data_IF_866347619743
#
_entry.id   IF_866347619743
#
_cell.length_a   1.000
_cell.length_b   1.000
_cell.length_c   1.000
_cell.angle_alpha   90.00
_cell.angle_beta   90.00
_cell.angle_gamma   90.00
#
_symmetry.space_group_name_H-M   'P 1'
#
loop_
_entity.id
_entity.type
_entity.pdbx_description
1 polymer ?
#
# COMPACT_ATOMS: atom_id res chain seq x y z
N UNK A 1 -3.89 21.86 -24.49
CA UNK A 1 -2.72 21.63 -23.06
C UNK A 1 -3.33 21.14 -22.00
N UNK A 2 -3.43 20.03 -20.86
CA UNK A 2 -4.31 19.77 -19.87
C UNK A 2 -3.84 20.96 -18.56
N UNK A 3 -4.52 21.05 -17.73
CA UNK A 3 -4.21 22.36 -16.28
C UNK A 3 -3.70 21.45 -15.27
N UNK A 4 -2.67 21.21 -14.91
CA UNK A 4 -2.09 20.61 -13.80
C UNK A 4 -2.66 21.13 -12.26
N UNK A 5 -3.80 20.67 -11.62
CA UNK A 5 -4.07 21.03 -10.81
C UNK A 5 -3.99 20.09 -9.15
N UNK A 6 -3.28 20.54 -8.52
CA UNK A 6 -3.52 19.98 -6.62
C UNK A 6 -5.31 19.35 -6.23
N UNK A 7 -4.78 18.33 -5.58
CA UNK A 7 -6.75 18.16 -5.37
C UNK A 7 -7.33 19.01 -4.55
N UNK A 8 -7.21 19.99 -4.07
CA UNK A 8 -7.88 21.04 -3.57
C UNK A 8 -8.88 22.00 -4.50
N UNK A 9 -7.19 22.39 -6.11
CA UNK A 9 -7.81 22.76 -6.95
C UNK A 9 -8.95 22.45 -8.06
N UNK A 10 -8.87 20.84 -7.96
CA UNK A 10 -9.33 19.75 -8.67
C UNK A 10 -10.78 19.77 -8.18
N UNK A 11 -11.38 19.92 -6.83
CA UNK A 11 -12.20 19.87 -5.99
C UNK A 11 -13.08 21.44 -6.19
N UNK A 12 -12.45 21.91 -6.13
CA UNK A 12 -13.12 23.67 -6.57
C UNK A 12 -13.64 23.39 -8.40
N UNK A 13 -12.44 23.07 -8.75
CA UNK A 13 -12.75 22.83 -10.10
C UNK A 13 -14.38 22.34 -10.39
N UNK A 14 -14.16 20.52 -10.13
CA UNK A 14 -15.45 19.56 -10.45
C UNK A 14 -16.62 20.02 -9.29
N UNK A 15 -16.52 20.60 -8.24
CA UNK A 15 -18.05 21.53 -7.68
C UNK A 15 -18.20 22.72 -8.64
N UNK A 16 -17.81 23.31 -9.13
CA UNK A 16 -17.93 24.55 -10.53
C UNK A 16 -18.49 24.07 -11.54
N UNK A 17 -18.05 22.74 -12.10
CA UNK A 17 -18.88 22.53 -13.16
C UNK A 17 -19.52 21.87 -13.11
N UNK A 18 -20.03 20.72 -11.97
CA UNK A 18 -21.20 19.57 -11.53
C UNK A 18 -22.29 20.91 -11.37
N UNK A 19 -22.33 22.17 -10.82
CA UNK A 19 -23.38 23.23 -10.66
C UNK A 19 -23.61 23.65 -11.53
N UNK A 20 -23.24 23.43 -13.49
CA UNK A 20 -23.52 24.05 -14.76
C UNK A 20 -23.89 22.97 -15.46
N UNK A 21 -23.13 21.98 -15.26
CA UNK A 21 -23.79 20.46 -15.97
C UNK A 21 -24.50 19.45 -15.38
N UNK A 22 -25.57 19.48 -16.33
CA UNK A 22 -26.65 17.94 -15.93
C UNK A 22 -26.22 17.18 -16.26
N UNK A 23 -25.09 16.22 -16.44
CA UNK A 23 -24.43 15.20 -16.23
C UNK A 23 -23.23 14.92 -16.03
N UNK A 24 -22.57 13.84 -16.02
CA UNK A 24 -21.54 13.00 -15.14
C UNK A 24 -21.09 11.94 -15.34
N UNK A 25 -19.94 11.46 -15.45
CA UNK A 25 -19.35 10.06 -16.01
C UNK A 25 -18.03 10.63 -14.82
N UNK A 26 -17.78 9.48 -13.56
CA UNK A 26 -17.29 9.86 -12.41
C UNK A 26 -16.22 7.94 -12.21
N UNK A 27 -15.54 8.40 -12.75
CA UNK A 27 -14.30 6.14 -11.93
C UNK A 27 -13.51 6.92 -11.14
N UNK A 28 -13.69 6.74 -9.80
CA UNK A 28 -12.96 7.20 -9.02
C UNK A 28 -12.98 6.07 -7.93
N UNK A 29 -11.67 5.10 -7.61
CA UNK A 29 -11.70 4.23 -6.78
C UNK A 29 -12.53 4.42 -5.09
N UNK A 30 -11.78 5.60 -4.44
CA UNK A 30 -12.45 5.68 -3.18
C UNK A 30 -12.93 6.87 -2.97
N UNK A 31 -14.22 6.76 -2.36
CA UNK A 31 -15.24 8.31 -1.54
C UNK A 31 -15.12 8.02 -0.04
N UNK A 32 -15.17 8.89 0.45
CA UNK A 32 -14.76 9.32 1.69
C UNK A 32 -15.61 10.12 2.48
N UNK A 33 -16.05 10.55 3.56
CA UNK A 33 -17.18 11.19 4.24
C UNK A 33 -17.02 12.71 3.51
N UNK A 34 -18.54 13.00 3.40
CA UNK A 34 -18.75 14.13 2.98
C UNK A 34 -18.04 14.56 1.48
N UNK A 35 -18.02 13.44 0.53
CA UNK A 35 -17.46 13.84 -0.97
C UNK A 35 -18.78 14.29 -1.69
N UNK A 36 -19.88 14.13 -1.86
CA UNK A 36 -20.72 14.73 -2.56
C UNK A 36 -21.29 16.07 -1.72
N UNK A 37 -21.25 16.30 -0.39
CA UNK A 37 -21.03 17.81 -0.27
C UNK A 37 -19.90 18.84 -0.44
N UNK A 38 -19.07 18.36 -0.57
CA UNK A 38 -17.63 18.83 -1.28
C UNK A 38 -17.67 19.19 -2.59
N UNK A 39 -18.24 18.13 -3.25
CA UNK A 39 -18.41 18.23 -4.89
C UNK A 39 -19.40 19.17 -5.57
N UNK A 40 -20.91 19.71 -4.01
CA UNK A 40 -21.65 20.16 -4.21
C UNK A 40 -22.61 19.15 -5.84
N UNK A 41 -23.16 17.90 -5.21
CA UNK A 41 -24.14 17.38 -6.16
C UNK A 41 -25.42 17.74 -5.61
N UNK A 42 -26.08 18.31 -6.71
CA UNK A 42 -27.04 18.30 -6.42
C UNK A 42 -28.37 17.36 -6.43
N UNK A 43 -29.54 17.20 -5.99
CA UNK A 43 -30.28 16.22 -6.39
C UNK A 43 -31.22 15.87 -7.39
N UNK A 44 -31.29 15.00 -8.67
CA UNK A 44 -31.06 14.75 -9.28
C UNK A 44 -30.23 15.47 -11.06
N UNK A 45 -29.10 15.35 -10.46
CA UNK A 45 -27.47 15.17 -11.12
C UNK A 45 -27.57 14.15 -11.94
N UNK A 46 -27.87 13.70 -13.32
CA UNK A 46 -27.50 12.54 -14.07
C UNK A 46 -25.67 12.26 -13.48
N UNK A 47 -25.47 11.66 -12.39
CA UNK A 47 -24.06 10.69 -11.98
C UNK A 47 -23.94 9.86 -12.23
N UNK A 48 -22.95 9.42 -13.21
CA UNK A 48 -22.97 7.65 -13.41
C UNK A 48 -21.66 7.96 -12.62
N UNK A 49 -21.21 6.60 -11.47
CA UNK A 49 -20.14 6.80 -10.50
C UNK A 49 -19.74 5.23 -11.07
N UNK A 50 -18.92 4.68 -11.50
CA UNK A 50 -17.88 3.49 -10.65
C UNK A 50 -16.97 3.83 -9.33
N UNK A 51 -16.97 2.99 -8.27
CA UNK A 51 -16.19 3.19 -7.30
C UNK A 51 -15.52 1.60 -6.79
N UNK A 52 -14.66 1.44 -5.73
CA UNK A 52 -14.11 0.22 -5.15
C UNK A 52 -14.44 -0.09 -3.89
N UNK A 53 -16.35 -0.24 -3.32
CA UNK A 53 -17.02 -0.15 -2.03
C UNK A 53 -16.40 -1.44 -1.19
N UNK A 54 -16.07 -2.60 -2.02
CA UNK A 54 -15.34 -3.64 -1.53
C UNK A 54 -14.11 -3.86 -1.25
N UNK A 55 -13.22 -2.36 -0.96
CA UNK A 55 -12.24 -2.11 -0.49
C UNK A 55 -11.99 -1.88 0.94
N UNK A 56 -12.99 -1.51 1.27
CA UNK A 56 -13.35 -1.14 1.93
C UNK A 56 -12.72 0.82 2.63
N UNK A 57 -11.83 1.04 1.60
CA UNK A 57 -11.55 2.25 1.43
C UNK A 57 -12.46 3.22 1.13
N UNK A 58 -14.04 2.70 0.52
CA UNK A 58 -14.86 3.91 0.05
C UNK A 58 -15.84 3.78 1.50
N UNK A 59 -16.69 4.89 1.85
CA UNK A 59 -17.46 5.33 2.88
C UNK A 59 -18.74 4.61 2.28
N UNK A 60 -19.61 3.46 2.62
CA UNK A 60 -21.01 2.87 2.17
C UNK A 60 -21.86 4.05 2.49
N UNK A 61 -22.00 4.94 3.79
CA UNK A 61 -23.02 5.87 3.61
C UNK A 61 -22.42 7.04 2.84
N UNK A 62 -21.36 7.32 2.64
CA UNK A 62 -21.37 8.06 1.19
C UNK A 62 -21.86 7.91 -0.31
N UNK A 63 -22.04 6.90 -0.12
CA UNK A 63 -22.27 6.07 -1.17
C UNK A 63 -23.90 5.77 -1.29
N UNK A 64 -24.42 5.43 -0.11
CA UNK A 64 -25.83 5.24 0.08
C UNK A 64 -26.24 6.82 -0.19
N UNK A 65 -25.73 7.98 0.22
CA UNK A 65 -26.17 9.07 0.24
C UNK A 65 -26.21 9.65 -1.59
N UNK A 66 -25.14 9.48 -2.10
CA UNK A 66 -25.00 9.80 -3.68
C UNK A 66 -26.39 8.75 -4.09
N UNK A 67 -26.63 7.84 -4.24
CA UNK A 67 -27.67 6.57 -4.46
C UNK A 67 -28.92 7.56 -3.92
N UNK A 68 -29.01 7.98 -2.82
CA UNK A 68 -30.64 8.78 -2.23
C UNK A 68 -30.41 10.17 -3.02
N UNK A 69 -29.54 10.56 -3.79
CA UNK A 69 -29.71 12.15 -4.45
C UNK A 69 -30.03 11.58 -5.85
N UNK A 70 -29.93 10.07 -6.52
CA UNK A 70 -30.44 10.23 -7.60
C UNK A 70 -29.03 9.29 -8.78
N UNK A 71 -27.84 9.77 -7.88
CA UNK A 71 -26.59 8.69 -8.48
C UNK A 71 -26.70 7.59 -9.21
N UNK A 72 -26.50 7.24 -9.97
CA UNK A 72 -26.02 5.44 -10.56
C UNK A 72 -24.82 5.56 -9.94
N UNK A 73 -24.89 4.24 -9.26
CA UNK A 73 -23.72 4.24 -8.67
C UNK A 73 -23.04 2.43 -8.31
N UNK A 74 -21.92 2.10 -9.45
CA UNK A 74 -21.76 0.97 -9.79
C UNK A 74 -20.40 0.46 -8.96
N UNK A 75 -20.19 -0.54 -8.89
CA UNK A 75 -19.10 -1.16 -8.01
C UNK A 75 -18.45 -2.28 -8.72
N UNK A 76 -16.69 -1.92 -8.93
CA UNK A 76 -16.02 -2.76 -9.70
C UNK A 76 -14.77 -2.67 -8.67
N UNK A 77 -14.73 -4.18 -8.35
CA UNK A 77 -13.41 -5.01 -7.06
C UNK A 77 -11.85 -4.53 -7.34
N UNK A 78 -11.50 -4.24 -8.62
CA UNK A 78 -9.99 -3.97 -9.20
C UNK A 78 -9.76 -2.71 -9.81
N UNK A 79 -10.64 -1.30 -9.53
CA UNK A 79 -10.97 -0.44 -10.08
C UNK A 79 -9.81 0.61 -8.98
N UNK A 80 -8.49 0.94 -9.53
CA UNK A 80 -7.42 2.15 -8.77
C UNK A 80 -7.53 3.52 -9.47
N UNK A 81 -8.29 3.50 -10.46
CA UNK A 81 -8.22 4.82 -11.48
C UNK A 81 -9.30 6.08 -11.09
N UNK A 82 -8.65 7.07 -10.83
CA UNK A 82 -9.32 8.55 -10.80
C UNK A 82 -9.69 9.26 -11.57
N UNK A 83 -10.89 9.37 -12.29
CA UNK A 83 -10.80 10.10 -13.61
C UNK A 83 -12.60 10.32 -13.87
N UNK A 84 -12.73 11.24 -14.41
CA UNK A 84 -13.87 11.41 -15.03
C UNK A 84 -14.45 12.77 -16.03
N UNK A 85 -15.48 12.77 -16.29
CA UNK A 85 -16.29 13.32 -17.80
C UNK A 85 -17.47 14.59 -16.45
N UNK A 86 -17.22 15.42 -16.77
CA UNK A 86 -18.35 16.21 -16.17
C UNK A 86 -18.73 17.69 -17.61
N UNK A 87 -19.58 17.67 -18.06
CA UNK A 87 -19.99 18.67 -18.91
C UNK A 87 -18.91 18.27 -20.04
N UNK A 88 -18.72 19.87 -20.70
CA UNK A 88 -16.81 19.74 -21.56
C UNK A 88 -15.76 19.07 -20.88
N UNK A 89 -15.76 19.11 -19.96
CA UNK A 89 -14.87 18.68 -19.01
C UNK A 89 -14.20 17.43 -18.33
N UNK A 90 -13.01 16.83 -18.52
CA UNK A 90 -12.18 15.93 -17.96
C UNK A 90 -11.03 16.09 -17.67
N UNK A 91 -11.28 14.98 -16.38
CA UNK A 91 -9.36 14.47 -15.73
C UNK A 91 -9.08 13.27 -15.18
N UNK A 92 -8.05 13.28 -15.05
CA UNK A 92 -7.16 12.17 -14.77
C UNK A 92 -5.91 12.43 -13.96
N UNK A 93 -5.89 11.75 -12.81
CA UNK A 93 -5.15 11.92 -11.61
C UNK A 93 -5.03 11.14 -10.44
N UNK A 94 -4.48 11.66 -9.43
CA UNK A 94 -3.91 10.83 -8.04
C UNK A 94 -5.58 10.47 -7.20
N UNK A 95 -6.15 12.04 -7.40
CA UNK A 95 -6.98 12.03 -6.49
C UNK A 95 -8.11 11.25 -6.15
N UNK A 96 -8.57 10.73 -4.67
CA UNK A 96 -10.14 10.02 -4.62
C UNK A 96 -10.86 11.04 -4.02
N UNK A 97 -12.30 10.96 -3.95
CA UNK A 97 -13.05 11.98 -3.71
C UNK A 97 -13.47 11.68 -1.97
N UNK A 98 -13.17 13.05 -1.58
CA UNK A 98 -13.55 13.37 0.04
C UNK A 98 -13.39 14.65 0.64
N UNK A 99 -14.14 14.82 1.64
CA UNK A 99 -14.09 16.10 2.71
C UNK A 99 -12.73 16.75 2.27
N UNK A 100 -11.92 16.43 2.96
CA UNK A 100 -10.60 17.22 3.43
C UNK A 100 -9.95 16.85 2.32
N UNK A 101 -10.03 17.08 1.00
CA UNK A 101 -9.51 17.12 -0.04
C UNK A 101 -8.94 15.97 0.09
N UNK A 102 -9.03 15.02 -0.74
CA UNK A 102 -8.24 14.17 -2.04
C UNK A 102 -7.31 13.11 -1.13
N UNK A 103 -7.61 12.83 0.06
CA UNK A 103 -6.71 11.67 1.10
C UNK A 103 -7.83 10.56 1.76
N UNK A 104 -7.36 9.44 1.33
CA UNK A 104 -8.07 8.64 2.38
C UNK A 104 -8.20 8.64 3.69
N UNK A 105 -9.35 8.89 4.75
CA UNK A 105 -9.46 9.21 5.80
C UNK A 105 -8.19 8.05 6.91
N UNK A 106 -7.49 9.14 7.32
CA UNK A 106 -5.83 8.28 7.83
C UNK A 106 -4.98 8.82 7.55
N UNK A 107 -3.91 7.34 7.24
CA UNK A 107 -2.44 8.32 6.46
C UNK A 107 -2.29 9.10 5.65
N UNK A 108 -2.67 9.07 4.62
CA UNK A 108 -2.96 9.44 3.10
C UNK A 108 -3.11 11.02 3.24
N UNK A 109 -3.77 12.22 4.59
CA UNK A 109 -4.33 13.11 4.19
C UNK A 109 -2.89 14.26 3.99
N UNK A 110 -1.82 13.57 3.78
CA UNK A 110 -1.09 14.43 3.54
C UNK A 110 -0.36 14.61 2.48
N UNK A 111 -0.48 13.43 1.70
CA UNK A 111 -0.04 13.20 -0.02
C UNK A 111 -0.70 14.46 -0.57
N UNK A 112 0.64 14.72 -1.59
CA UNK A 112 0.18 15.65 -2.65
C UNK A 112 -0.12 15.03 -3.53
N UNK A 113 -1.04 16.00 -3.82
CA UNK A 113 -2.03 15.32 -5.21
C UNK A 113 -1.89 15.90 -6.59
N UNK A 114 -2.00 15.20 -7.57
CA UNK A 114 -1.39 15.81 -9.16
C UNK A 114 -2.70 15.05 -10.19
N UNK A 115 -3.25 15.97 -10.79
CA UNK A 115 -3.91 15.81 -11.89
C UNK A 115 -4.30 16.86 -12.88
N UNK A 116 -4.41 16.02 -13.69
CA UNK A 116 -4.29 16.64 -15.19
C UNK A 116 -6.00 17.10 -15.40
N UNK A 117 -6.02 18.21 -15.76
CA UNK A 117 -7.48 18.36 -16.02
C UNK A 117 -7.76 18.91 -17.51
N UNK A 118 -8.67 18.97 -18.48
CA UNK A 118 -9.05 19.28 -19.97
C UNK A 118 -10.12 19.96 -20.18
N UNK A 119 -10.05 20.89 -20.31
CA UNK A 119 -11.13 22.08 -20.26
C UNK A 119 -12.22 21.44 -21.90
N UNK A 120 -11.59 20.43 -22.18
CA UNK A 120 -12.86 19.85 -23.81
C UNK A 120 -12.32 18.06 -23.19
N UNK A 121 -13.55 17.47 -23.29
CA UNK A 121 -13.93 16.27 -22.51
C UNK A 121 -12.76 15.33 -23.70
N UNK A 122 -12.08 14.49 -23.05
CA UNK A 122 -11.35 13.55 -23.98
C UNK A 122 -12.01 12.42 -24.20
N UNK A 123 -12.11 12.06 -25.51
CA UNK A 123 -12.86 10.83 -26.11
C UNK A 123 -12.22 9.73 -25.35
N UNK A 124 -10.52 9.42 -25.00
CA UNK A 124 -10.06 8.91 -23.97
C UNK A 124 -10.82 8.33 -22.82
N UNK A 125 -10.52 9.32 -22.35
CA UNK A 125 -11.38 9.34 -20.95
C UNK A 125 -12.60 9.00 -21.09
N UNK A 126 -13.42 9.48 -21.77
CA UNK A 126 -14.73 8.77 -21.96
C UNK A 126 -14.97 7.34 -22.23
N UNK A 127 -14.17 6.95 -23.11
CA UNK A 127 -13.86 5.36 -23.74
C UNK A 127 -13.37 4.35 -22.08
N UNK A 128 -12.39 5.33 -21.06
CA UNK A 128 -12.21 4.30 -20.61
C UNK A 128 -13.28 4.59 -19.64
N UNK A 129 -14.10 5.49 -19.19
CA UNK A 129 -15.01 5.05 -18.02
C UNK A 129 -15.89 4.63 -18.59
N UNK A 130 -16.32 4.23 -19.81
CA UNK A 130 -17.55 2.95 -20.60
C UNK A 130 -17.17 1.83 -20.22
N UNK A 131 -15.70 1.54 -20.41
CA UNK A 131 -15.13 0.40 -20.04
C UNK A 131 -15.45 -0.17 -18.64
N UNK A 132 -14.70 0.90 -17.54
CA UNK A 132 -15.44 0.33 -16.10
C UNK A 132 -16.79 0.32 -16.36
N UNK A 133 -17.38 1.33 -16.67
CA UNK A 133 -19.01 1.24 -16.86
C UNK A 133 -19.33 -0.23 -17.16
N UNK A 134 -19.63 -1.03 -18.12
CA UNK A 134 -19.73 -2.49 -18.20
C UNK A 134 -19.13 -3.04 -17.69
N UNK A 135 -18.27 -2.99 -17.34
CA UNK A 135 -17.03 -4.25 -16.07
C UNK A 135 -17.71 -3.91 -14.86
N UNK A 136 -18.31 -3.19 -14.34
CA UNK A 136 -19.00 -2.94 -13.08
C UNK A 136 -20.35 -3.46 -13.06
N UNK A 137 -21.00 -3.80 -11.59
CA UNK A 137 -22.10 -3.88 -11.25
C UNK A 137 -22.70 -2.79 -10.72
N UNK A 138 -24.18 -2.80 -10.91
CA UNK A 138 -24.65 -1.84 -9.71
C UNK A 138 -24.59 -2.05 -8.26
N UNK A 139 -24.43 -0.86 -7.53
CA UNK A 139 -24.45 -1.39 -5.74
C UNK A 139 -25.60 -1.13 -5.41
N UNK A 140 -26.21 -2.75 -4.75
CA UNK A 140 -27.78 -3.31 -3.81
C UNK A 140 -27.37 -2.85 -2.46
N UNK A 141 -28.83 -3.06 -2.14
CA UNK A 141 -28.64 -2.85 -0.16
C UNK A 141 -27.93 -3.62 0.35
N UNK A 142 -27.66 -4.98 -0.14
CA UNK A 142 -27.21 -5.94 0.53
C UNK A 142 -25.74 -5.71 0.21
N UNK A 143 -24.88 -4.98 -0.51
CA UNK A 143 -23.38 -4.50 -0.65
C UNK A 143 -23.32 -3.65 0.27
N UNK A 144 -23.99 -2.59 0.20
CA UNK A 144 -23.89 -1.50 1.36
C UNK A 144 -23.90 -2.00 2.51
N UNK A 145 -24.57 -3.11 2.89
CA UNK A 145 -24.56 -3.55 4.37
C UNK A 145 -23.15 -4.32 4.62
N UNK A 146 -22.95 -5.33 3.19
CA UNK A 146 -21.70 -6.24 3.49
C UNK A 146 -20.52 -5.02 3.46
N UNK A 147 -20.18 -4.25 2.59
CA UNK A 147 -19.37 -2.82 2.72
C UNK A 147 -19.33 -1.98 4.46
N UNK A 148 -20.55 -2.08 4.52
CA UNK A 148 -20.34 -1.41 5.97
C UNK A 148 -19.57 -2.19 7.23
N UNK A 149 -19.86 -3.44 6.94
CA UNK A 149 -19.03 -4.04 8.04
C UNK A 149 -17.22 -4.10 8.12
N UNK A 150 -16.69 -4.25 6.20
CA UNK A 150 -15.97 -4.13 5.68
C UNK A 150 -15.33 -2.68 6.26
N UNK A 151 -16.03 -1.62 5.88
CA UNK A 151 -15.68 0.10 6.34
C UNK A 151 -15.27 0.26 7.75
N UNK A 152 -16.08 -0.37 8.56
CA UNK A 152 -15.93 -0.85 9.74
C UNK A 152 -14.79 -1.58 10.58
N UNK A 153 -14.19 -2.61 9.83
CA UNK A 153 -13.29 -3.55 10.06
C UNK A 153 -11.95 -2.12 9.79
N UNK A 154 -12.17 -2.05 8.87
CA UNK A 154 -10.93 -1.01 8.30
C UNK A 154 -11.25 0.47 8.92
N UNK A 155 -11.97 1.15 9.36
CA UNK A 155 -12.16 1.87 10.54
C UNK A 155 -11.51 1.63 11.76
N UNK A 156 -12.02 0.41 12.45
CA UNK A 156 -11.37 0.20 13.36
C UNK A 156 -10.05 -0.55 13.46
N UNK A 157 -9.55 -0.73 12.11
CA UNK A 157 -7.83 -1.04 12.06
C UNK A 157 -7.57 0.51 11.69
N UNK A 158 -7.87 1.37 11.65
CA UNK A 158 -7.37 2.68 11.23
C UNK A 158 -7.86 3.91 12.48
N UNK A 159 -8.70 3.45 13.35
CA UNK A 159 -9.21 3.82 14.29
C UNK A 159 -8.12 3.25 15.52
N UNK A 160 -7.57 2.03 15.50
CA UNK A 160 -6.59 1.54 16.52
C UNK A 160 -5.45 1.74 16.12
N UNK A 161 -5.07 2.18 14.71
CA UNK A 161 -3.54 2.72 14.23
C UNK A 161 -3.82 4.04 14.75
N UNK A 162 -4.65 5.18 14.43
CA UNK A 162 -4.91 6.30 14.92
C UNK A 162 -4.88 6.35 16.34
N UNK A 163 -5.12 5.83 17.23
CA UNK A 163 -5.55 5.91 18.73
C UNK A 163 -3.61 5.18 18.80
N UNK A 164 -3.26 4.80 18.13
CA UNK A 164 -2.00 4.24 18.49
C UNK A 164 -0.70 5.19 17.39
N UNK A 165 -1.33 6.05 17.12
CA UNK A 165 -0.33 7.25 16.39
C UNK A 165 0.26 7.91 17.15
N UNK A 166 0.41 7.72 18.42
CA UNK A 166 1.52 7.87 19.13
C UNK A 166 2.07 6.51 19.51
N UNK A 167 3.45 6.35 18.87
CA UNK A 167 4.34 5.82 19.06
C UNK A 167 4.03 3.84 19.53
N UNK A 168 3.78 3.23 18.43
CA UNK A 168 4.02 1.56 18.19
C UNK A 168 5.20 1.42 17.33
N UNK A 169 6.26 0.81 17.82
CA UNK A 169 7.78 0.75 17.99
C UNK A 169 7.27 -0.55 17.46
N UNK A 170 8.15 -1.90 16.31
CA UNK A 170 8.09 -2.57 16.08
C UNK A 170 8.05 -3.66 17.39
N UNK A 171 9.15 -3.34 18.40
CA UNK A 171 9.31 -4.20 19.70
C UNK A 171 7.96 -4.27 20.45
N UNK A 172 7.05 -3.21 20.86
CA UNK A 172 5.88 -3.02 21.48
C UNK A 172 5.01 -4.21 20.53
N UNK A 173 5.15 -4.09 19.62
CA UNK A 173 3.58 -5.10 18.56
C UNK A 173 4.36 -6.45 18.73
N UNK A 174 5.79 -6.72 18.76
CA UNK A 174 6.22 -8.19 18.99
C UNK A 174 6.19 -8.76 20.52
N UNK A 175 6.22 -8.06 21.30
CA UNK A 175 5.55 -8.05 22.78
C UNK A 175 4.54 -8.12 22.97
N UNK A 176 3.75 -7.29 22.74
CA UNK A 176 2.22 -7.48 23.06
C UNK A 176 0.91 -8.07 21.98
N UNK A 177 1.38 -8.14 20.53
CA UNK A 177 0.81 -8.79 19.20
C UNK A 177 1.46 -9.64 18.87
N UNK A 178 2.60 -10.64 18.83
CA UNK A 178 3.35 -11.15 17.93
C UNK A 178 2.12 -11.61 16.51
N UNK A 179 1.53 -11.86 16.81
CA UNK A 179 0.40 -12.77 15.82
C UNK A 179 -0.01 -11.49 14.88
N UNK A 180 -0.09 -10.11 15.07
CA UNK A 180 -0.19 -9.01 14.13
C UNK A 180 0.66 -9.05 13.24
N UNK A 181 1.95 -9.31 13.37
CA UNK A 181 3.08 -9.50 12.27
C UNK A 181 3.41 -10.43 11.47
N UNK A 182 2.76 -11.46 12.20
CA UNK A 182 2.00 -12.87 11.23
C UNK A 182 1.69 -12.75 9.88
N UNK A 183 0.18 -11.70 10.60
CA UNK A 183 -0.58 -11.23 9.33
C UNK A 183 -0.29 -10.73 8.72
N UNK A 184 0.69 -10.04 8.57
CA UNK A 184 1.35 -8.63 7.59
C UNK A 184 2.32 -9.36 7.06
N UNK A 185 2.22 -10.62 7.23
CA UNK A 185 3.69 -11.37 6.47
C UNK A 185 5.37 -10.55 7.26
N UNK A 186 5.77 -10.42 8.34
CA UNK A 186 6.67 -9.61 8.86
C UNK A 186 7.93 -10.77 8.96
N UNK A 187 8.94 -10.57 8.22
CA UNK A 187 9.82 -11.82 8.42
C UNK A 187 11.51 -10.71 8.99
N UNK A 188 11.82 -11.72 9.41
CA UNK A 188 13.73 -11.15 9.95
C UNK A 188 13.94 -11.90 8.82
N UNK A 189 15.34 -11.62 8.03
CA UNK A 189 16.04 -11.65 6.84
C UNK A 189 17.60 -11.89 7.59
N UNK A 190 18.19 -12.92 7.04
CA UNK A 190 19.62 -12.35 7.43
C UNK A 190 20.14 -13.66 7.15
N UNK A 191 21.43 -12.60 6.37
CA UNK A 191 22.21 -13.41 5.46
C UNK A 191 24.20 -13.17 5.34
N UNK A 192 25.36 -13.90 5.64
CA UNK A 192 26.33 -13.41 5.72
C UNK A 192 26.39 -12.04 4.46
N UNK A 193 27.08 -11.11 5.02
CA UNK A 193 27.54 -10.31 4.14
C UNK A 193 28.95 -10.54 3.47
N UNK A 194 28.38 -10.12 1.55
CA UNK A 194 29.15 -10.45 0.60
C UNK A 194 29.93 -10.07 0.90
N UNK A 195 31.21 -10.57 0.29
CA UNK A 195 33.04 -9.73 -0.09
C UNK A 195 33.51 -10.23 -1.02
N UNK A 196 33.08 -11.39 -1.63
CA UNK A 196 33.86 -11.66 -2.74
C UNK A 196 33.13 -10.65 -3.78
N UNK A 197 34.39 -10.54 -4.39
CA UNK A 197 34.47 -9.06 -5.91
C UNK A 197 33.76 -9.82 -7.02
N UNK A 198 33.47 -11.07 -7.71
CA UNK A 198 32.84 -11.78 -8.32
C UNK A 198 31.30 -11.83 -8.16
N UNK A 199 31.34 -12.28 -6.66
CA UNK A 199 29.86 -11.96 -6.17
C UNK A 199 28.84 -10.65 -6.00
N UNK A 200 29.98 -9.51 -6.03
CA UNK A 200 29.63 -8.52 -5.81
C UNK A 200 29.01 -8.05 -7.07
N UNK A 201 29.80 -8.02 -8.08
CA UNK A 201 29.70 -7.40 -9.39
C UNK A 201 27.86 -8.51 -9.98
N UNK A 202 28.23 -9.53 -10.20
CA UNK A 202 26.55 -10.20 -10.23
C UNK A 202 25.63 -9.79 -9.51
N UNK A 203 25.41 -9.22 -8.26
CA UNK A 203 24.99 -8.40 -7.53
C UNK A 203 24.34 -7.00 -8.00
N UNK A 204 25.72 -6.27 -8.11
CA UNK A 204 25.67 -5.17 -8.47
C UNK A 204 24.74 -4.57 -10.00
N UNK A 205 25.22 -6.04 -10.65
CA UNK A 205 24.52 -6.09 -11.73
C UNK A 205 22.96 -6.42 -11.67
N UNK A 206 22.26 -6.73 -10.90
CA UNK A 206 21.04 -7.60 -10.70
C UNK A 206 20.45 -6.32 -10.03
N UNK A 207 20.82 -6.10 -9.13
CA UNK A 207 20.71 -4.58 -8.16
C UNK A 207 20.08 -3.51 -9.31
N UNK A 208 21.03 -2.93 -10.31
CA UNK A 208 20.95 -2.37 -11.34
C UNK A 208 20.01 -2.50 -12.13
N UNK A 209 19.70 -3.50 -12.67
CA UNK A 209 18.15 -4.53 -13.37
C UNK A 209 17.16 -4.02 -12.72
N UNK A 210 17.15 -4.16 -11.41
CA UNK A 210 15.93 -3.78 -11.19
C UNK A 210 15.67 -2.34 -10.87
N UNK A 211 16.56 -1.39 -10.77
CA UNK A 211 16.42 -0.37 -10.16
C UNK A 211 16.19 0.15 -11.68
N UNK A 212 16.24 -0.44 -12.89
CA UNK A 212 15.93 -0.01 -14.37
C UNK A 212 14.82 -0.47 -14.83
N UNK A 213 14.20 -1.36 -13.93
CA UNK A 213 12.76 -2.17 -14.12
C UNK A 213 11.87 -0.92 -13.15
N UNK A 214 12.07 -1.15 -11.92
CA UNK A 214 11.14 -0.68 -10.84
C UNK A 214 11.58 0.24 -9.89
N UNK A 215 12.68 1.40 -10.44
CA UNK A 215 13.35 2.54 -9.79
C UNK A 215 14.43 2.54 -8.55
N UNK A 216 14.65 3.40 -8.35
CA UNK A 216 15.87 3.35 -7.47
C UNK A 216 16.50 2.96 -6.16
N UNK A 217 14.82 2.61 -5.90
CA UNK A 217 14.86 1.95 -4.14
C UNK A 217 15.12 0.47 -3.68
N UNK A 218 15.14 -0.03 -5.51
CA UNK A 218 15.14 -1.58 -5.41
C UNK A 218 16.56 -2.30 -4.75
N UNK A 219 16.80 -3.17 -4.21
CA UNK A 219 17.57 -4.04 -3.98
C UNK A 219 17.11 -5.62 -4.94
N UNK A 220 18.22 -6.29 -4.76
CA UNK A 220 17.82 -8.07 -4.96
C UNK A 220 17.93 -8.84 -4.00
N UNK A 221 17.44 -9.75 -3.59
CA UNK A 221 17.92 -10.67 -3.19
C UNK A 221 18.60 -11.96 -4.23
N UNK A 222 19.72 -12.95 -4.11
CA UNK A 222 20.11 -13.92 -5.41
C UNK A 222 19.79 -15.64 -4.64
N UNK A 223 19.35 -16.06 -5.66
CA UNK A 223 18.99 -17.65 -5.47
C UNK A 223 18.76 -17.91 -4.15
N UNK A 224 17.93 -17.39 -3.23
CA UNK A 224 17.63 -17.59 -1.90
C UNK A 224 15.86 -17.99 -1.87
N UNK A 225 15.95 -19.70 -2.13
CA UNK A 225 14.69 -20.37 -2.09
C UNK A 225 13.09 -19.80 -1.12
N UNK A 226 13.34 -19.18 -0.02
CA UNK A 226 12.23 -19.01 0.81
C UNK A 226 12.30 -17.92 0.34
N UNK A 227 12.62 -16.83 -0.56
CA UNK A 227 12.50 -15.98 -1.01
C UNK A 227 11.19 -16.12 -2.11
N UNK A 228 11.25 -16.79 -2.87
CA UNK A 228 10.62 -17.48 -3.81
C UNK A 228 8.97 -18.28 -2.80
N UNK A 229 9.42 -18.57 -1.72
CA UNK A 229 7.72 -19.25 -1.40
C UNK A 229 7.39 -18.49 -0.41
N UNK A 230 8.11 -18.57 0.79
CA UNK A 230 7.44 -17.58 2.33
C UNK A 230 7.51 -16.05 2.01
N UNK A 231 8.33 -15.60 1.14
CA UNK A 231 8.83 -14.20 1.17
C UNK A 231 8.04 -13.32 0.23
N UNK A 232 7.02 -13.87 -0.65
CA UNK A 232 6.45 -13.44 -1.59
C UNK A 232 5.67 -12.28 -1.82
N UNK A 233 5.19 -12.11 -1.00
CA UNK A 233 4.95 -10.97 -0.76
C UNK A 233 4.11 -10.69 1.33
N UNK A 234 5.85 -9.76 1.62
CA UNK A 234 6.44 -9.77 2.58
C UNK A 234 7.22 -8.79 3.51
N UNK A 235 7.03 -8.25 4.66
CA UNK A 235 7.66 -7.19 4.74
C UNK A 235 8.74 -7.52 5.33
N UNK A 236 9.78 -6.94 5.19
CA UNK A 236 11.25 -7.77 5.59
C UNK A 236 11.89 -6.89 6.43
N UNK A 237 13.05 -7.22 8.00
CA UNK A 237 13.69 -6.49 8.53
C UNK A 237 15.27 -7.42 7.84
N UNK A 238 15.68 -6.90 6.91
CA UNK A 238 17.02 -7.69 5.85
C UNK A 238 18.08 -6.97 6.87
N UNK A 239 18.92 -8.17 7.45
CA UNK A 239 20.01 -7.98 8.10
C UNK A 239 21.71 -8.55 7.65
N UNK A 240 22.61 -7.91 7.65
CA UNK A 240 23.35 -8.62 6.82
C UNK A 240 24.44 -9.10 8.33
N UNK A 241 24.96 -10.52 8.00
CA UNK A 241 26.09 -10.89 9.03
C UNK A 241 27.73 -10.71 8.38
N UNK A 242 28.21 -10.16 9.06
CA UNK A 242 29.83 -9.70 9.10
C UNK A 242 30.50 -11.06 9.58
N UNK A 243 30.86 -11.56 9.03
CA UNK A 243 31.93 -13.30 9.46
C UNK A 243 32.60 -12.92 10.67
N UNK A 244 32.79 -11.34 11.03
CA UNK A 244 33.57 -11.78 13.26
C UNK A 244 32.50 -10.52 13.93
N UNK A 245 31.68 -9.92 13.25
CA UNK A 245 30.59 -9.56 14.13
C UNK A 245 29.29 -10.06 14.81
N UNK A 246 28.19 -9.70 15.11
CA UNK A 246 27.09 -9.87 15.63
C UNK A 246 26.01 -9.14 13.98
N UNK A 247 25.20 -9.61 14.11
CA UNK A 247 24.59 -8.84 12.44
C UNK A 247 23.89 -7.60 12.51
N UNK A 248 24.23 -7.12 11.30
CA UNK A 248 24.19 -5.51 10.88
C UNK A 248 23.67 -4.92 10.13
N UNK A 249 23.40 -3.51 9.63
CA UNK A 249 22.51 -2.96 9.37
C UNK A 249 21.16 -3.36 9.13
N UNK A 250 20.60 -2.83 10.01
CA UNK A 250 18.90 -3.46 9.80
C UNK A 250 18.00 -2.50 8.34
N UNK A 251 17.98 -2.91 7.55
CA UNK A 251 16.62 -2.41 6.31
C UNK A 251 15.45 -2.58 6.02
N UNK A 252 14.84 -2.06 6.27
CA UNK A 252 13.09 -1.82 6.25
C UNK A 252 12.33 -1.87 4.80
N UNK A 253 11.95 -3.39 4.17
CA UNK A 253 11.99 -3.61 2.63
C UNK A 253 10.57 -4.08 2.51
N UNK A 254 10.27 -3.86 1.20
CA UNK A 254 8.86 -4.56 0.93
C UNK A 254 9.13 -5.86 -0.54
N UNK A 255 8.78 -6.97 -0.26
CA UNK A 255 8.53 -7.28 -1.37
C UNK A 255 7.10 -7.45 -1.77
N UNK A 256 6.91 -7.76 -3.15
CA UNK A 256 5.55 -7.75 -3.93
C UNK A 256 5.85 -8.41 -5.15
N UNK A 257 5.73 -10.23 -5.42
CA UNK A 257 5.74 -10.58 -6.54
C UNK A 257 4.89 -10.23 -7.62
N UNK A 258 3.39 -9.99 -6.56
CA UNK A 258 2.45 -9.79 -7.83
C UNK A 258 2.73 -8.58 -8.51
N UNK A 259 3.32 -7.21 -8.57
CA UNK A 259 4.01 -5.79 -8.64
C UNK A 259 5.16 -6.07 -9.34
N UNK A 260 6.03 -7.16 -8.60
CA UNK A 260 7.48 -6.94 -8.85
C UNK A 260 8.03 -8.10 -8.95
N UNK A 261 7.50 -9.02 -10.45
CA UNK A 261 8.03 -10.73 -10.63
C UNK A 261 9.73 -10.94 -10.18
N UNK A 262 9.91 -11.89 -9.60
CA UNK A 262 11.14 -12.53 -10.14
C UNK A 262 11.97 -12.31 -11.20
N UNK A 263 13.13 -12.13 -11.56
CA UNK A 263 13.58 -12.39 -12.69
C UNK A 263 15.40 -13.52 -12.59
N UNK A 264 15.42 -13.33 -13.97
CA UNK A 264 16.46 -14.90 -14.11
C UNK A 264 17.84 -13.69 -14.82
N UNK A 265 18.94 -14.20 -14.43
CA UNK A 265 20.00 -13.17 -15.20
C UNK A 265 21.03 -14.52 -14.88
N UNK A 266 21.97 -15.04 -15.85
CA UNK A 266 22.77 -15.83 -16.13
C UNK A 266 22.82 -17.63 -15.43
N UNK A 267 21.62 -17.28 -15.45
CA UNK A 267 20.97 -18.85 -14.44
C UNK A 267 20.77 -18.55 -13.17
N UNK A 268 21.08 -17.53 -12.56
CA UNK A 268 20.32 -17.06 -11.21
C UNK A 268 19.12 -16.67 -10.81
N UNK A 269 18.64 -16.67 -10.17
CA UNK A 269 17.37 -16.00 -9.67
C UNK A 269 17.08 -14.43 -8.44
N UNK A 270 17.05 -13.62 -9.00
CA UNK A 270 16.58 -12.35 -8.15
C UNK A 270 15.54 -11.94 -7.63
N UNK A 271 15.69 -11.76 -6.52
CA UNK A 271 14.05 -11.58 -6.12
C UNK A 271 13.78 -10.16 -5.53
N UNK A 272 12.98 -9.44 -6.14
CA UNK A 272 13.58 -7.74 -5.94
C UNK A 272 12.75 -7.56 -4.91
N UNK A 273 13.32 -6.44 -4.22
CA UNK A 273 12.91 -6.14 -2.61
C UNK A 273 12.88 -4.37 -2.15
N UNK A 274 11.74 -3.43 -2.23
CA UNK A 274 12.29 -1.98 -2.33
C UNK A 274 12.04 -1.36 -0.34
N UNK A 275 13.00 -0.40 -0.40
CA UNK A 275 12.95 0.03 1.00
C UNK A 275 11.63 0.62 0.84
N UNK A 276 11.05 0.46 2.76
CA UNK A 276 9.95 1.65 2.67
C UNK A 276 10.42 1.86 4.52
N UNK A 277 9.13 2.85 4.60
CA UNK A 277 9.29 3.79 6.07
C UNK A 277 9.00 3.21 7.12
N UNK A 278 7.42 2.08 6.98
CA UNK A 278 7.03 1.87 7.68
C UNK A 278 6.51 -0.01 7.49
N UNK A 279 5.85 -0.30 8.67
CA UNK A 279 4.91 -2.21 8.56
C UNK A 279 3.41 -1.33 8.56
N UNK A 280 2.54 -0.89 7.91
CA UNK A 280 1.72 -1.06 8.02
C UNK A 280 1.32 0.61 8.99
N UNK A 281 1.84 1.33 9.04
CA UNK A 281 2.43 2.42 10.17
C UNK A 281 2.99 1.58 11.68
N UNK A 282 3.27 0.62 11.37
CA UNK A 282 4.37 0.22 12.47
C UNK A 282 5.57 1.04 12.26
N UNK A 283 6.64 1.35 13.35
CA UNK A 283 7.99 2.12 13.02
C UNK A 283 8.47 1.29 13.61
N UNK A 284 9.75 1.28 12.52
CA UNK A 284 10.76 0.35 13.19
C UNK A 284 12.44 1.91 13.18
N UNK A 285 12.89 1.90 14.58
CA UNK A 285 13.79 2.59 14.75
C UNK A 285 14.88 2.11 15.39
N UNK A 286 15.94 2.90 15.59
CA UNK A 286 17.43 2.51 15.83
C UNK A 286 17.34 1.85 17.35
N UNK A 287 16.49 1.95 17.67
CA UNK A 287 16.30 1.41 19.24
C UNK A 287 15.36 -0.59 18.99
N UNK A 288 14.60 -0.52 18.35
CA UNK A 288 14.11 -1.62 17.56
C UNK A 288 14.68 -2.54 17.11
N UNK A 289 16.22 -1.95 16.21
CA UNK A 289 17.01 -3.04 15.83
C UNK A 289 17.61 -3.41 16.31
N UNK A 290 18.24 -2.49 17.83
CA UNK A 290 19.23 -2.73 18.42
C UNK A 290 18.87 -3.95 19.42
N UNK A 291 17.84 -4.06 19.98
CA UNK A 291 16.84 -5.23 20.46
C UNK A 291 16.37 -6.05 19.79
N UNK A 292 16.16 -6.28 18.55
CA UNK A 292 16.09 -7.39 17.56
C UNK A 292 17.35 -8.32 17.52
N UNK A 293 18.90 -7.50 17.32
CA UNK A 293 19.77 -8.30 17.13
C UNK A 293 20.11 -8.68 18.25
N UNK A 294 19.79 -8.21 19.69
CA UNK A 294 20.04 -9.22 20.78
C UNK A 294 19.17 -10.63 21.03
N UNK A 295 18.11 -9.83 20.20
CA UNK A 295 16.88 -11.27 20.46
C UNK A 295 17.19 -12.26 19.42
N UNK A 296 17.88 -12.00 17.96
CA UNK A 296 18.08 -13.04 17.62
C UNK A 296 19.76 -13.46 17.77
N UNK A 297 20.10 -12.77 18.27
CA UNK A 297 21.05 -13.50 19.01
C UNK A 297 20.81 -14.86 19.93
N UNK A 298 20.33 -14.07 20.94
CA UNK A 298 19.81 -15.43 21.70
C UNK A 298 18.99 -16.66 21.12
N UNK A 299 18.10 -16.19 19.93
CA UNK A 299 17.31 -17.79 19.25
C UNK A 299 18.34 -18.22 18.62
N UNK A 300 19.40 -17.66 17.69
CA UNK A 300 20.32 -18.73 17.39
C UNK A 300 21.34 -18.95 18.20
N UNK A 301 21.46 -18.92 20.02
CA UNK A 301 22.28 -19.56 20.67
C UNK A 301 20.86 -20.70 21.64
N UNK A 302 19.89 -20.47 21.21
CA UNK A 302 19.11 -21.54 22.06
C UNK A 302 18.87 -22.77 20.90
N UNK A 303 19.65 -22.79 19.63
CA UNK A 303 19.67 -23.67 18.62
C UNK A 303 19.25 -23.62 17.49
N UNK A 304 18.10 -22.27 17.41
CA UNK A 304 17.57 -22.23 15.79
C UNK A 304 19.19 -22.20 14.95
N UNK A 305 18.83 -22.83 13.83
CA UNK A 305 19.51 -22.79 12.61
C UNK A 305 18.91 -22.10 11.45
N UNK A 306 20.11 -21.95 10.31
CA UNK A 306 19.75 -21.64 9.26
C UNK A 306 18.82 -22.14 8.41
N UNK A 307 18.57 -22.02 7.00
CA UNK A 307 18.45 -22.86 6.09
C UNK A 307 19.10 -23.87 5.96
N UNK A 308 18.50 -24.80 4.81
CA UNK A 308 18.90 -25.82 5.01
C UNK A 308 20.20 -25.82 3.60
N UNK A 309 21.60 -26.15 4.23
CA UNK A 309 22.74 -25.95 2.79
C UNK A 309 23.46 -24.83 3.04
N UNK A 310 22.91 -23.58 3.78
CA UNK A 310 23.44 -22.18 4.16
C UNK A 310 24.00 -21.48 5.27
N UNK A 311 25.09 -22.20 5.60
CA UNK A 311 25.32 -21.46 6.91
C UNK A 311 25.16 -19.76 7.19
N UNK A 312 23.96 -19.83 8.19
CA UNK A 312 23.89 -18.00 8.80
C UNK A 312 22.74 -17.66 7.56
N UNK A 313 22.22 -18.50 6.64
CA UNK A 313 20.93 -17.44 5.71
C UNK A 313 19.78 -18.06 7.04
N UNK A 314 18.69 -17.07 7.07
CA UNK A 314 17.46 -17.21 7.89
C UNK A 314 16.51 -15.97 7.39
N UNK A 315 15.44 -16.88 7.46
CA UNK A 315 13.92 -16.21 6.90
C UNK A 315 13.25 -16.54 7.20
N UNK A 316 12.96 -15.75 8.24
CA UNK A 316 11.87 -16.78 9.39
C UNK A 316 10.30 -15.50 9.72
N UNK A 317 9.25 -15.75 10.25
CA UNK A 317 8.27 -15.24 11.07
C UNK A 317 8.71 -14.20 12.01
N UNK A 318 9.03 -13.07 11.91
CA UNK A 318 9.41 -11.68 13.28
C UNK A 318 8.58 -12.41 14.31
N UNK A 319 7.64 -13.16 14.36
CA UNK A 319 6.92 -13.05 15.72
C UNK A 319 7.75 -14.12 16.24
N UNK A 320 8.31 -14.77 16.04
CA UNK A 320 9.32 -15.90 16.82
C UNK A 320 10.35 -15.50 17.86
N UNK A 321 10.89 -14.79 17.39
CA UNK A 321 11.97 -13.50 18.25
C UNK A 321 11.08 -12.73 19.34
N UNK A 322 9.75 -13.25 19.47
CA UNK A 322 8.61 -12.71 20.78
C UNK A 322 8.83 -13.08 21.90
N UNK A 323 9.49 -14.55 22.13
CA UNK A 323 9.89 -15.12 23.81
C UNK A 323 11.22 -14.91 23.62
N UNK A 324 12.63 -14.14 22.88
CA UNK A 324 13.70 -13.94 23.03
C UNK A 324 14.26 -12.23 23.59
N UNK A 325 12.85 -11.61 23.32
CA UNK A 325 12.74 -9.91 23.51
C UNK A 325 13.57 -9.64 25.00
N UNK A 326 14.43 -9.07 25.26
CA UNK A 326 15.12 -8.67 26.51
C UNK A 326 13.76 -7.92 27.49
N UNK A 327 13.95 -8.07 28.52
CA UNK A 327 12.99 -7.32 29.63
C UNK A 327 12.46 -6.27 29.25
N UNK A 328 10.97 -5.26 29.34
CA UNK A 328 10.87 -4.07 29.05
C UNK A 328 11.79 -3.15 30.51
N UNK A 329 12.48 -2.50 29.95
CA UNK A 329 13.22 -1.54 31.16
C UNK A 329 12.12 -0.93 31.57
N UNK A 330 11.82 -1.28 32.91
CA UNK A 330 10.99 -0.71 33.87
C UNK A 330 11.73 0.92 34.67
#
# INVERSE_FOLDING_TARGET
MPKFLDGAKLRQRLRTELRHSKSADIAVAFWGDGAADALGIQDGTKLRIVCNLMSGGTNPKEISKLQKRGAEVHQLNDLHAKIGVIGDMSFVGSSNMSANGLGAEGSAAHWQEANAVYSKARPEIAKMFNAYWEASKPITKEDLSAATAIWANRQRGNAMVAARKGDRGLIDVLRAAPAELDALNVRMVVFDTMTDPDELEVLDTADRQAQEMYGPTFLVYWDWESMAKEARSAYLLSFDWPARRGIARGTLLRRNTEEFPDFEQNGSVFHPAYAVDSIEGITVDASDKALLRKAFSAYVKDGATGEEGEDRAYNFPMSELAPYLPPANS
#
